data_IF_642822910286
#
_entry.id   IF_642822910286
#
_cell.length_a   1.000
_cell.length_b   1.000
_cell.length_c   1.000
_cell.angle_alpha   90.00
_cell.angle_beta   90.00
_cell.angle_gamma   90.00
#
_symmetry.space_group_name_H-M   'P 1'
#
loop_
_entity.id
_entity.type
_entity.pdbx_description
1 polymer ?
#
# COMPACT_ATOMS: atom_id res chain seq x y z
N UNK A 1 -8.69 3.62 -0.66
CA UNK A 1 -7.57 3.85 -2.18
C UNK A 1 -6.34 4.75 -1.30
N UNK A 2 -4.90 3.80 -1.14
CA UNK A 2 -3.60 4.54 -1.00
C UNK A 2 -3.01 4.34 -1.68
N UNK A 3 -1.93 4.98 -2.33
CA UNK A 3 -1.42 5.26 -3.45
C UNK A 3 0.04 6.16 -3.16
N UNK A 4 0.99 5.69 -2.59
CA UNK A 4 1.40 6.58 -1.96
C UNK A 4 3.60 6.36 -2.31
N UNK A 5 3.12 7.60 -2.26
CA UNK A 5 5.17 8.19 -2.34
C UNK A 5 5.38 7.55 -3.48
N UNK A 6 5.53 8.64 -4.71
CA UNK A 6 6.96 9.33 -5.91
C UNK A 6 7.65 10.40 -5.08
N UNK A 7 8.84 9.38 -4.66
CA UNK A 7 9.97 9.69 -4.21
C UNK A 7 11.24 10.32 -5.41
N UNK A 8 11.23 11.54 -5.60
CA UNK A 8 12.49 12.04 -6.61
C UNK A 8 13.69 11.54 -6.07
N UNK A 9 14.91 11.47 -6.89
CA UNK A 9 16.43 11.00 -7.08
C UNK A 9 17.19 12.12 -6.13
N UNK A 10 16.51 13.26 -6.05
CA UNK A 10 17.42 13.95 -4.76
C UNK A 10 17.13 14.38 -3.71
N UNK A 11 16.66 12.82 -3.49
CA UNK A 11 16.26 12.39 -1.58
C UNK A 11 15.30 13.13 -0.78
N UNK A 12 14.95 13.94 -1.38
CA UNK A 12 14.34 15.04 -0.39
C UNK A 12 12.71 15.44 -0.73
N UNK A 13 11.92 15.22 -1.67
CA UNK A 13 10.32 15.16 -1.89
C UNK A 13 9.81 13.99 -2.20
N UNK A 14 8.15 14.28 -1.67
CA UNK A 14 7.48 12.93 -1.24
C UNK A 14 5.89 13.77 -2.10
N UNK A 15 5.27 12.90 -2.93
CA UNK A 15 3.80 12.98 -3.52
C UNK A 15 3.34 11.77 -2.98
N UNK A 16 2.69 12.55 -1.40
CA UNK A 16 1.69 11.70 -1.44
C UNK A 16 -0.07 11.50 -1.16
N UNK A 17 -0.73 10.38 -1.74
CA UNK A 17 -1.77 10.55 -2.35
C UNK A 17 -2.85 9.41 -1.76
N UNK A 18 -3.00 10.17 0.00
CA UNK A 18 -4.08 8.82 0.69
C UNK A 18 -5.16 9.93 1.35
N UNK A 19 -6.06 9.15 1.95
CA UNK A 19 -6.98 9.69 2.39
C UNK A 19 -6.50 10.32 3.48
N UNK A 20 -8.21 11.24 3.77
CA UNK A 20 -7.52 12.44 4.94
C UNK A 20 -9.24 12.34 5.70
N UNK A 21 -8.93 12.13 7.09
CA UNK A 21 -9.95 12.57 8.62
C UNK A 21 -9.74 14.10 8.87
N UNK A 22 -11.10 14.19 9.22
CA UNK A 22 -10.76 15.62 9.80
C UNK A 22 -10.44 15.09 11.39
N UNK A 23 -11.22 13.62 12.02
CA UNK A 23 -11.10 13.38 13.23
C UNK A 23 -10.58 11.57 13.31
N UNK A 24 -9.56 11.57 13.88
CA UNK A 24 -8.62 10.52 13.96
C UNK A 24 -6.88 10.70 13.33
N UNK A 25 -6.16 9.27 13.13
CA UNK A 25 -5.21 9.40 12.22
C UNK A 25 -4.71 8.69 11.46
N UNK A 26 -5.52 8.63 10.21
CA UNK A 26 -5.22 8.30 9.09
C UNK A 26 -4.92 8.78 7.73
N UNK A 27 -3.92 8.06 6.58
CA UNK A 27 -3.72 8.43 5.57
C UNK A 27 -2.90 9.36 5.59
N UNK A 28 -2.96 10.41 4.90
CA UNK A 28 -1.84 12.58 4.92
C UNK A 28 -1.97 12.61 5.86
N UNK A 29 -2.94 12.19 7.01
CA UNK A 29 -3.14 13.04 7.79
C UNK A 29 -1.91 12.16 8.88
N UNK A 30 -1.75 11.19 9.20
CA UNK A 30 -0.39 10.21 9.63
C UNK A 30 0.40 10.37 8.75
N UNK A 31 1.14 10.36 7.92
CA UNK A 31 2.08 10.68 6.95
C UNK A 31 2.75 11.64 6.60
N UNK A 32 1.77 12.88 6.58
CA UNK A 32 2.85 13.82 6.18
C UNK A 32 3.76 14.29 7.36
N UNK A 33 3.25 14.20 8.77
CA UNK A 33 4.29 14.83 9.54
C UNK A 33 5.58 14.11 10.19
N UNK A 34 5.34 12.74 10.00
CA UNK A 34 6.60 11.73 10.12
C UNK A 34 7.90 12.10 8.90
N UNK A 35 7.23 12.04 7.76
CA UNK A 35 7.70 12.40 6.79
C UNK A 35 8.77 13.63 6.68
N UNK A 36 7.81 14.69 7.28
CA UNK A 36 8.43 16.12 7.38
C UNK A 36 9.80 16.06 8.66
N UNK A 37 9.61 15.55 9.20
CA UNK A 37 10.21 15.32 10.47
C UNK A 37 11.74 14.39 9.99
N UNK A 38 11.57 13.49 9.27
CA UNK A 38 12.76 13.01 8.04
C UNK A 38 13.22 14.05 7.74
N UNK A 39 12.74 15.00 7.25
CA UNK A 39 13.29 16.05 6.10
C UNK A 39 13.33 16.21 4.72
N UNK A 40 11.85 15.74 4.95
CA UNK A 40 11.30 15.02 3.61
C UNK A 40 10.63 16.65 2.98
N UNK A 41 10.38 16.90 2.07
CA UNK A 41 9.53 18.02 1.48
C UNK A 41 8.00 17.40 0.94
N UNK A 42 6.96 17.34 1.63
CA UNK A 42 5.74 16.34 1.41
C UNK A 42 4.86 17.45 1.03
N UNK A 43 4.62 17.07 -0.43
CA UNK A 43 2.84 17.26 -1.26
C UNK A 43 2.23 16.87 -0.93
N UNK A 44 1.09 16.98 -0.46
CA UNK A 44 -0.26 15.56 -0.32
C UNK A 44 -1.32 16.11 -1.46
N UNK A 45 -1.96 15.04 -1.97
CA UNK A 45 -2.93 14.82 -2.36
C UNK A 45 -3.96 14.06 -1.30
N UNK A 46 -5.36 14.74 -0.77
CA UNK A 46 -5.96 13.69 -0.63
C UNK A 46 -7.46 13.14 -1.39
N UNK A 47 -7.24 12.03 -1.83
CA UNK A 47 -8.11 11.12 -2.62
C UNK A 47 -9.26 11.42 -1.99
N UNK A 48 -9.88 10.98 -0.68
CA UNK A 48 -10.94 11.36 -0.05
C UNK A 48 -10.61 12.75 1.36
N UNK A 49 -11.84 12.94 1.84
CA UNK A 49 -12.07 13.94 3.01
C UNK A 49 -13.45 13.25 3.97
N UNK A 50 -13.23 13.06 4.81
CA UNK A 50 -14.09 12.59 6.01
C UNK A 50 -13.99 13.33 6.94
N UNK A 51 -15.04 13.05 7.83
CA UNK A 51 -15.30 13.43 8.75
C UNK A 51 -14.30 12.47 9.98
N UNK A 52 -14.48 11.19 9.79
CA UNK A 52 -13.55 9.83 10.88
C UNK A 52 -13.51 9.10 9.92
N UNK A 53 -12.64 7.82 10.19
CA UNK A 53 -12.22 6.69 9.43
C UNK A 53 -13.86 5.85 9.37
N UNK A 54 -13.77 5.29 8.07
CA UNK A 54 -15.35 4.84 8.07
C UNK A 54 -15.85 3.56 8.54
N UNK A 55 -14.64 3.06 9.98
CA UNK A 55 -15.06 1.77 11.05
C UNK A 55 -15.72 2.14 12.21
N UNK A 56 -16.11 3.83 12.13
CA UNK A 56 -17.12 4.59 13.05
C UNK A 56 -18.73 4.62 12.49
N UNK A 57 -19.18 4.53 13.42
CA UNK A 57 -20.78 3.97 13.35
C UNK A 57 -21.46 5.60 12.33
N UNK A 58 -20.80 6.40 12.28
CA UNK A 58 -21.21 7.59 11.39
C UNK A 58 -20.06 7.89 10.81
N UNK A 59 -20.12 8.45 9.48
CA UNK A 59 -19.34 9.09 8.72
C UNK A 59 -19.54 10.13 8.26
N UNK A 60 -19.22 11.42 7.50
CA UNK A 60 -19.54 12.47 6.28
C UNK A 60 -18.60 12.78 5.62
N UNK A 61 -18.32 13.41 4.28
CA UNK A 61 -17.65 13.61 3.50
C UNK A 61 -18.43 13.58 1.90
N UNK A 62 -16.79 13.75 1.62
CA UNK A 62 -16.55 13.48 0.02
C UNK A 62 -15.03 12.77 -0.49
N UNK A 63 -15.55 12.39 -1.78
CA UNK A 63 -14.18 11.57 -2.70
C UNK A 63 -14.11 12.55 -3.22
N UNK A 64 -12.74 12.88 -3.33
CA UNK A 64 -12.02 14.35 -4.06
C UNK A 64 -11.28 13.79 -5.15
N UNK A 65 -10.32 12.83 -5.10
CA UNK A 65 -9.55 12.24 -6.62
C UNK A 65 -9.83 11.03 -6.91
N UNK A 66 -9.56 10.98 -7.82
CA UNK A 66 -9.63 9.31 -8.74
C UNK A 66 -8.22 9.32 -9.27
N UNK A 67 -7.13 8.98 -8.47
CA UNK A 67 -5.76 8.87 -8.73
C UNK A 67 -5.68 7.94 -10.14
N UNK A 68 -5.49 8.70 -10.96
CA UNK A 68 -5.72 7.80 -12.96
C UNK A 68 -4.28 8.21 -13.06
N UNK A 69 -3.89 7.45 -13.90
CA UNK A 69 -2.57 6.67 -15.13
C UNK A 69 -1.34 8.18 -15.53
N UNK A 70 -2.20 9.88 -15.66
CA UNK A 70 -1.78 10.71 -15.65
C UNK A 70 -0.74 11.24 -14.52
N UNK A 71 -0.71 11.08 -13.37
CA UNK A 71 0.56 11.02 -12.42
C UNK A 71 1.43 10.80 -13.29
N UNK A 72 2.02 9.72 -14.09
CA UNK A 72 3.53 9.39 -14.21
C UNK A 72 3.53 10.13 -16.01
N UNK A 73 2.12 9.83 -16.78
CA UNK A 73 2.26 10.26 -18.18
C UNK A 73 2.49 11.77 -17.89
N UNK A 74 2.54 12.58 -17.17
CA UNK A 74 2.71 13.66 -17.68
C UNK A 74 3.93 14.74 -16.90
N UNK A 75 4.76 13.30 -16.23
CA UNK A 75 5.85 13.82 -15.51
C UNK A 75 6.91 14.06 -16.97
N UNK A 76 7.90 14.78 -16.81
CA UNK A 76 8.95 14.59 -18.02
C UNK A 76 10.44 13.79 -17.55
N UNK A 77 10.54 13.29 -16.83
CA UNK A 77 11.34 12.01 -16.54
C UNK A 77 10.66 11.26 -15.30
N UNK A 78 9.75 9.90 -15.82
CA UNK A 78 8.92 9.40 -15.05
C UNK A 78 10.02 8.45 -14.76
N UNK A 79 11.02 7.81 -15.04
CA UNK A 79 12.18 7.20 -14.76
C UNK A 79 12.88 7.22 -12.85
N UNK A 80 12.57 8.72 -13.18
CA UNK A 80 13.44 9.35 -11.92
C UNK A 80 12.12 8.99 -10.89
N UNK A 81 11.25 8.65 -11.20
CA UNK A 81 10.36 8.80 -9.88
C UNK A 81 10.02 7.34 -9.54
N UNK A 82 10.63 7.19 -7.82
CA UNK A 82 9.81 6.25 -7.22
C UNK A 82 8.64 6.04 -6.96
N UNK A 83 8.01 5.06 -7.28
CA UNK A 83 6.55 4.37 -7.15
C UNK A 83 6.75 3.67 -6.04
N UNK A 84 5.80 4.04 -4.78
CA UNK A 84 4.91 2.98 -3.48
C UNK A 84 4.15 2.82 -3.34
N UNK A 85 3.31 1.62 -3.49
CA UNK A 85 1.78 1.24 -3.56
C UNK A 85 1.79 0.48 -2.27
N UNK A 86 0.74 0.94 -1.09
CA UNK A 86 0.57 0.54 -0.71
C UNK A 86 -0.94 0.08 -0.88
N UNK A 87 -1.71 -1.21 -1.32
CA UNK A 87 -2.99 -1.53 -1.68
C UNK A 87 -4.02 -1.81 -0.92
N UNK A 88 -3.97 -0.64 -0.12
CA UNK A 88 -5.62 -0.83 0.44
C UNK A 88 -6.89 -0.84 0.46
N UNK A 89 -6.79 -2.37 0.49
CA UNK A 89 -8.07 -2.60 0.19
C UNK A 89 -9.14 -4.10 0.83
N UNK A 90 -7.99 -3.99 2.14
CA UNK A 90 -8.95 -5.04 2.70
C UNK A 90 -8.10 -5.84 4.14
N UNK A 91 -8.38 -6.55 4.92
CA UNK A 91 -7.68 -7.10 5.94
C UNK A 91 -8.73 -8.42 6.40
N UNK A 92 -7.90 -9.41 7.15
CA UNK A 92 -8.78 -10.66 8.16
C UNK A 92 -9.89 -11.15 7.20
N UNK A 93 -9.57 -11.36 5.83
CA UNK A 93 -10.13 -12.05 5.00
C UNK A 93 -11.67 -11.37 4.45
N UNK A 94 -11.26 -9.95 4.62
CA UNK A 94 -12.52 -8.85 4.38
C UNK A 94 -12.37 -7.64 3.41
N UNK A 95 -12.72 -7.52 2.61
CA UNK A 95 -12.69 -6.62 1.26
C UNK A 95 -13.00 -5.24 2.11
N UNK A 96 -13.06 -3.97 2.14
CA UNK A 96 -13.24 -2.65 2.46
C UNK A 96 -14.13 -1.61 0.81
N UNK A 97 -13.48 -2.45 -0.17
CA UNK A 97 -13.62 -1.75 -0.99
C UNK A 97 -14.12 -2.65 -2.32
N UNK A 98 -14.79 -2.19 -3.55
CA UNK A 98 -15.54 -3.03 -4.83
C UNK A 98 -14.78 -3.75 -5.03
N UNK A 99 -14.89 -5.27 -5.87
CA UNK A 99 -13.47 -6.21 -6.44
C UNK A 99 -13.10 -5.52 -7.69
N UNK A 100 -13.92 -4.70 -8.17
CA UNK A 100 -13.24 -3.68 -9.29
C UNK A 100 -12.51 -3.21 -9.28
N UNK A 101 -12.08 -2.27 -7.72
CA UNK A 101 -10.41 -2.22 -7.53
C UNK A 101 -9.20 -2.94 -7.38
N UNK A 102 -9.54 -4.43 -7.49
CA UNK A 102 -8.46 -5.30 -6.73
C UNK A 102 -8.06 -5.55 -8.19
N UNK A 103 -9.21 -5.57 -9.62
CA UNK A 103 -8.63 -5.52 -10.77
C UNK A 103 -8.13 -4.31 -11.41
N UNK A 104 -8.19 -3.14 -11.03
CA UNK A 104 -7.58 -2.14 -11.57
C UNK A 104 -6.14 -2.01 -11.23
N UNK A 105 -5.92 -2.63 -9.35
CA UNK A 105 -4.72 -2.46 -9.06
C UNK A 105 -3.45 -3.63 -10.26
N UNK A 106 -4.21 -4.68 -10.01
CA UNK A 106 -3.54 -5.93 -10.80
C UNK A 106 -3.26 -5.62 -12.31
N UNK A 107 -4.11 -5.04 -13.14
CA UNK A 107 -4.37 -3.92 -14.76
C UNK A 107 -3.21 -2.97 -14.56
N UNK A 108 -3.40 -2.25 -13.64
CA UNK A 108 -2.85 -0.64 -14.03
C UNK A 108 -1.67 -0.56 -12.55
N UNK A 109 -1.96 -0.47 -11.76
CA UNK A 109 -1.12 -0.36 -10.78
C UNK A 109 0.11 -1.28 -10.27
N UNK A 110 -0.36 -2.06 -10.51
CA UNK A 110 1.10 -3.27 -10.45
C UNK A 110 2.64 -3.11 -11.73
N UNK A 111 1.75 -2.63 -12.87
CA UNK A 111 2.67 -2.61 -13.89
C UNK A 111 3.86 -1.18 -13.93
N UNK A 112 3.37 -0.43 -12.97
CA UNK A 112 4.19 0.68 -13.01
C UNK A 112 4.55 1.05 -11.70
N UNK A 113 4.22 0.28 -10.60
CA UNK A 113 4.60 0.44 -9.16
C UNK A 113 6.21 -0.51 -9.18
N UNK A 114 6.80 0.57 -7.98
CA UNK A 114 8.18 0.34 -8.17
C UNK A 114 8.32 -0.98 -6.84
N UNK A 115 7.80 -0.57 -5.78
CA UNK A 115 7.53 -0.78 -4.48
C UNK A 115 6.04 -1.16 -3.93
N UNK A 116 5.98 -2.53 -3.60
CA UNK A 116 4.94 -2.86 -3.24
C UNK A 116 4.38 -3.38 -1.74
N UNK A 117 3.46 -2.49 -0.96
CA UNK A 117 3.31 -3.02 0.48
C UNK A 117 2.43 -3.49 0.76
N UNK A 118 1.54 -4.50 0.52
CA UNK A 118 0.37 -5.52 0.90
C UNK A 118 0.67 -5.89 1.73
N UNK A 119 -0.29 -5.91 2.69
CA UNK A 119 -0.65 -6.74 3.77
C UNK A 119 -0.87 -8.38 3.42
N UNK A 120 -0.93 -9.69 3.87
CA UNK A 120 -1.16 -11.33 3.77
C UNK A 120 -2.74 -11.10 2.25
N UNK A 121 -3.82 -10.46 3.08
CA UNK A 121 -5.01 -10.89 2.48
C UNK A 121 -5.12 -10.09 1.04
N UNK A 122 -4.47 -8.73 1.24
CA UNK A 122 -4.25 -8.07 -0.23
C UNK A 122 -3.33 -8.77 -1.01
N UNK A 123 -2.40 -9.50 -0.42
CA UNK A 123 -1.35 -10.22 -1.20
C UNK A 123 -1.61 -11.03 -2.11
N UNK A 124 -2.63 -12.16 -1.14
CA UNK A 124 -3.90 -13.18 -1.61
C UNK A 124 -4.04 -12.97 -2.75
N UNK A 125 -5.12 -11.87 -2.79
CA UNK A 125 -5.85 -11.35 -3.73
C UNK A 125 -5.15 -10.59 -4.93
N UNK A 126 -3.59 -10.16 -4.78
CA UNK A 126 -3.02 -9.52 -5.86
C UNK A 126 -2.47 -10.31 -6.21
N UNK A 127 -2.14 -12.30 -6.04
CA UNK A 127 -1.15 -13.12 -6.24
C UNK A 127 -2.19 -14.19 -6.85
N UNK A 128 -3.39 -13.94 -7.02
CA UNK A 128 -4.16 -14.74 -6.90
C UNK A 128 -3.62 -16.44 -6.38
N UNK A 129 -3.22 -16.26 -4.80
CA UNK A 129 -3.28 -17.49 -4.81
C UNK A 129 -3.16 -17.50 -3.00
N UNK A 130 -3.43 -18.34 -2.07
CA UNK A 130 -3.68 -18.38 -0.67
C UNK A 130 -2.36 -18.11 -0.36
N UNK A 131 -2.01 -17.63 0.99
CA UNK A 131 -1.27 -17.65 1.79
C UNK A 131 -0.79 -18.34 3.14
N UNK A 132 -0.19 -19.48 3.31
CA UNK A 132 -0.53 -20.43 4.39
C UNK A 132 0.97 -20.28 5.13
N UNK A 133 1.76 -20.13 4.42
CA UNK A 133 2.96 -20.70 4.90
C UNK A 133 4.25 -19.33 4.42
N UNK A 134 5.60 -19.52 4.54
CA UNK A 134 6.37 -18.36 4.40
C UNK A 134 6.69 -18.93 2.89
N UNK A 135 7.41 -19.69 2.72
CA UNK A 135 7.32 -20.37 0.94
C UNK A 135 6.39 -19.88 0.23
N UNK A 136 4.64 -19.82 0.56
CA UNK A 136 3.88 -19.42 -0.34
C UNK A 136 3.67 -17.64 -0.29
N UNK A 137 4.21 -16.74 0.21
CA UNK A 137 4.90 -15.75 0.43
C UNK A 137 5.49 -15.35 -0.23
N UNK A 138 6.92 -15.58 -0.25
CA UNK A 138 8.21 -16.40 -1.55
C UNK A 138 7.61 -16.16 -2.54
N UNK A 139 6.83 -16.97 -3.11
CA UNK A 139 6.31 -17.50 -3.89
C UNK A 139 5.31 -16.52 -4.60
N UNK A 140 4.14 -15.66 -3.81
CA UNK A 140 3.59 -14.62 -3.77
C UNK A 140 4.83 -13.61 -4.39
N UNK A 141 5.65 -13.03 -3.35
CA UNK A 141 6.38 -12.05 -3.88
C UNK A 141 6.76 -12.37 -4.94
N UNK A 142 7.89 -13.52 -5.40
CA UNK A 142 8.05 -14.04 -6.80
C UNK A 142 7.20 -13.58 -7.88
N UNK A 143 5.95 -13.87 -8.06
CA UNK A 143 5.00 -13.70 -8.96
C UNK A 143 4.56 -12.56 -9.17
N UNK A 144 4.09 -11.25 -8.03
CA UNK A 144 4.34 -10.28 -7.94
C UNK A 144 4.94 -9.33 -8.86
N UNK A 145 6.57 -9.62 -8.61
CA UNK A 145 7.73 -8.94 -8.84
C UNK A 145 7.38 -9.13 -10.46
N UNK A 146 6.90 -10.26 -11.10
CA UNK A 146 7.08 -10.56 -12.38
C UNK A 146 5.97 -9.26 -13.17
N UNK A 147 4.81 -8.76 -12.12
CA UNK A 147 4.11 -8.07 -12.78
C UNK A 147 4.30 -6.31 -12.97
N UNK A 148 5.41 -6.37 -12.13
CA UNK A 148 6.10 -5.06 -12.54
C UNK A 148 6.78 -3.95 -11.51
N UNK A 149 6.38 -4.53 -9.88
CA UNK A 149 6.89 -4.53 -8.61
C UNK A 149 8.52 -4.63 -8.89
N UNK A 150 9.43 -4.16 -8.39
CA UNK A 150 10.86 -4.34 -8.14
C UNK A 150 11.16 -5.10 -6.59
N UNK A 151 9.97 -4.16 -5.73
CA UNK A 151 10.30 -4.97 -4.15
C UNK A 151 8.73 -5.20 -3.90
N UNK A 152 8.77 -6.19 -3.10
CA UNK A 152 7.20 -6.43 -2.65
C UNK A 152 8.05 -7.00 -1.06
N UNK A 153 6.84 -5.65 0.01
CA UNK A 153 6.90 -6.50 1.25
C UNK A 153 5.95 -6.63 1.99
N UNK A 154 6.01 -7.86 2.32
CA UNK A 154 4.14 -8.30 3.17
C UNK A 154 4.63 -7.57 4.15
N UNK A 155 3.29 -6.67 4.99
CA UNK A 155 3.17 -5.35 5.68
C UNK A 155 2.62 -6.66 7.18
N UNK A 156 2.04 -7.88 6.52
CA UNK A 156 1.55 -8.12 8.15
C UNK A 156 1.47 -9.93 7.50
N UNK A 157 1.97 -11.32 8.16
CA UNK A 157 1.77 -12.74 7.60
C UNK A 157 1.95 -13.34 8.88
N UNK A 158 0.85 -13.99 8.74
CA UNK A 158 0.27 -14.92 10.09
C UNK A 158 0.33 -16.44 9.19
N UNK A 159 1.26 -17.12 9.91
CA UNK A 159 1.16 -18.84 9.33
C UNK A 159 0.12 -19.87 10.32
N UNK A 160 -0.07 -20.46 9.35
CA UNK A 160 -1.39 -21.53 9.82
C UNK A 160 -0.49 -22.35 10.51
N UNK A 161 -0.17 -22.18 11.81
CA UNK A 161 -0.39 -22.95 13.27
C UNK A 161 -1.35 -23.19 13.92
N UNK A 162 -1.03 -24.79 14.37
CA UNK A 162 -2.22 -25.73 14.88
C UNK A 162 -2.00 -25.18 16.48
N UNK A 163 -2.67 -24.07 16.95
CA UNK A 163 -3.21 -24.19 18.29
C UNK A 163 -2.86 -23.21 19.41
N UNK A 164 -1.34 -22.17 18.29
CA UNK A 164 -0.68 -21.11 19.10
C UNK A 164 -1.09 -19.93 18.57
N UNK A 165 -1.59 -18.70 19.35
CA UNK A 165 -1.53 -17.43 19.05
C UNK A 165 -0.13 -16.84 18.44
N UNK A 166 -0.06 -16.04 17.19
CA UNK A 166 1.05 -15.90 16.59
C UNK A 166 1.61 -14.67 17.52
N UNK A 167 3.41 -15.04 18.31
CA UNK A 167 3.56 -14.33 19.26
C UNK A 167 4.48 -13.55 18.64
N UNK A 168 4.81 -13.26 17.25
CA UNK A 168 5.88 -12.48 16.25
C UNK A 168 5.01 -11.57 15.14
N UNK A 169 5.77 -10.51 15.00
CA UNK A 169 4.90 -10.06 13.45
C UNK A 169 6.48 -10.12 12.13
N UNK A 170 5.55 -10.96 11.60
CA UNK A 170 6.27 -11.51 10.33
C UNK A 170 6.14 -10.78 8.99
N UNK A 171 7.18 -10.00 8.85
CA UNK A 171 7.53 -9.11 7.48
C UNK A 171 8.16 -9.60 6.40
N UNK A 172 8.18 -10.07 4.99
CA UNK A 172 8.14 -10.38 4.05
C UNK A 172 9.02 -10.08 2.84
N UNK A 173 9.98 -8.98 2.88
CA UNK A 173 10.59 -8.95 2.07
C UNK A 173 10.96 -9.40 0.99
N UNK A 174 10.97 -9.40 -0.38
CA UNK A 174 11.12 -9.66 -1.76
C UNK A 174 13.30 -9.78 -2.33
N UNK A 175 13.92 -9.15 -1.13
CA UNK A 175 15.05 -9.26 -1.44
C UNK A 175 15.70 -9.48 -0.08
N UNK A 176 15.11 -9.01 0.56
CA UNK A 176 15.45 -10.17 1.98
C UNK A 176 14.11 -10.33 3.12
N UNK A 177 14.02 -11.76 4.04
CA UNK A 177 13.24 -11.98 4.77
C UNK A 177 13.46 -11.25 6.18
N UNK A 178 13.19 -10.46 6.79
CA UNK A 178 13.01 -9.83 8.31
C UNK A 178 12.34 -10.52 9.29
N UNK A 179 12.53 -11.18 10.43
CA UNK A 179 11.92 -11.40 11.23
C UNK A 179 11.76 -10.20 12.36
N UNK A 180 10.91 -9.75 12.53
CA UNK A 180 10.76 -8.19 13.88
C UNK A 180 10.22 -9.07 15.05
N UNK A 181 11.47 -8.90 15.77
CA UNK A 181 10.85 -9.55 17.54
C UNK A 181 10.30 -8.26 18.28
#
# INVERSE_FOLDING_TARGET
MCVQLAVSDDGGRVLSIQSHVVQGYVGNKSAVFPLQLLGMDVNSINSVQFSNHTGYAKFTGRVIVRVDERLRAGQTHPERLMFVCDPVMGDLGQLYVPMELVYLYRSKVLPICDVLTPNQYECELLAEMELRMVKDATRACKKLRTLGPKVVVISSFQEDSEGETPKELVVIGSVEMVLVE
#
